data_IF_635897699260
#
_entry.id   IF_635897699260
#
_cell.length_a   1.000
_cell.length_b   1.000
_cell.length_c   1.000
_cell.angle_alpha   90.00
_cell.angle_beta   90.00
_cell.angle_gamma   90.00
#
_symmetry.space_group_name_H-M   'P 1'
#
loop_
_entity.id
_entity.type
_entity.pdbx_description
1 polymer ?
#
# COMPACT_ATOMS: atom_id res chain seq x y z
N UNK A 1 -37.74 2.37 -31.29
CA UNK A 1 -38.67 2.86 -30.14
C UNK A 1 -38.46 4.79 -30.06
N UNK A 2 -37.64 5.35 -30.67
CA UNK A 2 -37.77 6.79 -30.19
C UNK A 2 -37.26 7.60 -31.27
N UNK A 3 -37.47 7.04 -32.51
CA UNK A 3 -37.19 7.67 -33.87
C UNK A 3 -38.31 8.65 -34.97
N UNK A 4 -39.73 8.75 -33.87
CA UNK A 4 -40.85 9.46 -34.67
C UNK A 4 -41.41 10.25 -34.13
N UNK A 5 -40.70 11.00 -33.41
CA UNK A 5 -41.03 11.97 -32.53
C UNK A 5 -39.90 13.26 -32.77
N UNK A 6 -40.74 14.21 -34.20
CA UNK A 6 -39.88 15.57 -34.21
C UNK A 6 -39.26 16.40 -33.26
N UNK A 7 -39.65 15.99 -31.94
CA UNK A 7 -39.43 17.13 -30.92
C UNK A 7 -38.19 16.54 -29.73
N UNK A 8 -37.77 15.10 -30.16
CA UNK A 8 -37.04 14.22 -29.87
C UNK A 8 -35.93 14.63 -30.06
N UNK A 9 -35.92 14.00 -31.24
CA UNK A 9 -34.58 14.46 -32.25
C UNK A 9 -34.09 16.08 -32.00
N UNK A 10 -35.44 16.98 -32.30
CA UNK A 10 -34.67 18.21 -32.28
C UNK A 10 -33.70 18.91 -30.71
N UNK A 11 -34.80 18.54 -29.70
CA UNK A 11 -34.07 18.28 -28.56
C UNK A 11 -32.91 17.42 -28.00
N UNK A 12 -32.13 16.44 -28.77
CA UNK A 12 -31.18 15.74 -29.02
C UNK A 12 -30.13 16.40 -29.95
N UNK A 13 -30.65 17.31 -30.66
CA UNK A 13 -29.55 18.16 -31.65
C UNK A 13 -29.29 19.19 -30.74
N UNK A 14 -30.31 19.78 -30.24
CA UNK A 14 -29.89 21.35 -29.47
C UNK A 14 -28.85 20.97 -28.36
N UNK A 15 -28.76 19.20 -27.62
CA UNK A 15 -28.43 19.15 -26.93
C UNK A 15 -26.69 18.93 -27.07
N UNK A 16 -26.60 18.01 -28.27
CA UNK A 16 -25.22 18.17 -28.95
C UNK A 16 -24.62 19.26 -29.62
N UNK A 17 -25.77 20.67 -29.72
CA UNK A 17 -25.05 21.72 -29.93
C UNK A 17 -24.63 22.58 -28.74
N UNK A 18 -25.20 22.13 -27.73
CA UNK A 18 -24.81 22.99 -26.33
C UNK A 18 -23.12 22.04 -26.02
N UNK A 19 -23.05 21.15 -25.70
CA UNK A 19 -22.30 20.34 -26.01
C UNK A 19 -21.01 21.00 -26.79
N UNK A 20 -21.10 20.85 -27.86
CA UNK A 20 -20.11 21.53 -29.44
C UNK A 20 -19.75 22.90 -29.23
N UNK A 21 -20.58 23.68 -28.98
CA UNK A 21 -20.26 25.01 -27.95
C UNK A 21 -19.40 25.28 -26.90
N UNK A 22 -20.19 24.32 -25.99
CA UNK A 22 -18.96 24.12 -24.77
C UNK A 22 -17.27 23.80 -24.98
N UNK A 23 -17.35 22.91 -25.88
CA UNK A 23 -16.46 22.26 -25.90
C UNK A 23 -14.84 23.25 -26.76
N UNK A 24 -15.99 24.24 -27.69
CA UNK A 24 -15.21 25.15 -28.71
C UNK A 24 -14.69 26.34 -27.81
N UNK A 25 -16.16 26.78 -26.96
CA UNK A 25 -15.55 28.00 -25.89
C UNK A 25 -14.38 27.26 -25.05
N UNK A 26 -14.26 26.19 -24.40
CA UNK A 26 -13.39 25.16 -24.00
C UNK A 26 -11.52 25.55 -24.33
N UNK A 27 -11.89 26.11 -25.84
CA UNK A 27 -10.23 25.32 -26.86
C UNK A 27 -10.14 24.17 -27.65
N UNK A 28 -11.39 23.17 -27.09
CA UNK A 28 -11.12 22.33 -28.21
C UNK A 28 -11.79 22.49 -29.47
N UNK A 29 -10.90 21.59 -30.25
CA UNK A 29 -11.40 21.12 -31.66
C UNK A 29 -12.25 19.79 -32.18
N UNK A 30 -13.35 20.42 -32.80
CA UNK A 30 -14.40 18.98 -33.29
C UNK A 30 -14.20 18.14 -34.30
N UNK A 31 -13.59 17.13 -34.23
CA UNK A 31 -13.35 16.37 -35.51
C UNK A 31 -14.36 15.11 -36.00
N UNK A 32 -14.03 14.36 -36.77
CA UNK A 32 -14.99 12.97 -37.01
C UNK A 32 -14.40 12.25 -35.70
N UNK A 33 -15.72 11.20 -35.43
CA UNK A 33 -15.47 10.17 -34.20
C UNK A 33 -14.16 9.24 -34.93
N UNK A 34 -13.30 9.13 -34.10
CA UNK A 34 -12.09 7.91 -34.32
C UNK A 34 -11.95 7.22 -33.01
N UNK A 35 -11.52 5.90 -32.93
CA UNK A 35 -11.06 5.35 -32.25
C UNK A 35 -9.74 5.46 -31.81
N UNK A 36 -9.21 5.64 -31.00
CA UNK A 36 -8.14 5.50 -29.73
C UNK A 36 -7.21 4.66 -30.64
N UNK A 37 -5.73 4.79 -30.84
CA UNK A 37 -4.56 4.10 -31.43
C UNK A 37 -4.45 2.89 -30.34
N UNK A 38 -4.49 1.49 -30.72
CA UNK A 38 -4.35 0.55 -29.71
C UNK A 38 -2.78 0.77 -29.19
N UNK A 39 -3.12 1.40 -27.99
CA UNK A 39 -1.56 1.53 -26.35
C UNK A 39 -1.84 0.35 -25.92
N UNK A 40 -0.77 -0.55 -26.24
CA UNK A 40 -0.50 -1.29 -25.74
C UNK A 40 1.11 -1.71 -25.24
N UNK A 41 1.64 -1.97 -23.79
CA UNK A 41 2.67 -1.90 -23.87
C UNK A 41 3.53 -3.09 -24.08
N UNK A 42 4.76 -2.76 -24.17
CA UNK A 42 5.80 -3.84 -25.43
C UNK A 42 5.83 -4.80 -23.94
N UNK A 43 5.99 -6.50 -24.92
CA UNK A 43 6.14 -7.12 -23.74
C UNK A 43 7.59 -7.61 -23.28
N UNK A 44 8.68 -6.76 -24.11
CA UNK A 44 10.04 -6.26 -23.38
C UNK A 44 9.93 -5.27 -22.28
N UNK A 45 8.93 -4.73 -22.19
CA UNK A 45 8.60 -4.11 -20.69
C UNK A 45 7.84 -4.95 -19.68
N UNK A 46 7.25 -5.62 -19.87
CA UNK A 46 6.14 -6.69 -19.57
C UNK A 46 6.98 -7.59 -18.62
N UNK A 47 8.44 -8.56 -19.95
CA UNK A 47 9.38 -9.24 -18.90
C UNK A 47 10.38 -8.21 -18.02
N UNK A 48 10.75 -7.01 -18.20
CA UNK A 48 11.42 -6.78 -17.45
C UNK A 48 10.45 -6.39 -15.65
N UNK A 49 9.53 -6.20 -16.12
CA UNK A 49 8.40 -5.83 -14.86
C UNK A 49 8.19 -7.60 -14.34
N UNK A 50 8.57 -8.71 -15.00
CA UNK A 50 8.12 -9.92 -14.58
C UNK A 50 9.50 -10.13 -14.00
N UNK A 51 10.50 -9.88 -14.28
CA UNK A 51 11.90 -9.97 -13.96
C UNK A 51 11.96 -9.08 -12.18
N UNK A 52 10.99 -8.01 -12.37
CA UNK A 52 11.45 -7.19 -11.52
C UNK A 52 10.49 -7.79 -10.08
N UNK A 53 9.46 -8.52 -10.34
CA UNK A 53 8.52 -8.77 -9.55
C UNK A 53 9.58 -10.52 -9.04
N UNK A 54 9.72 -11.40 -9.81
CA UNK A 54 10.41 -12.38 -9.17
C UNK A 54 11.58 -11.70 -8.24
N UNK A 55 12.45 -10.60 -8.70
CA UNK A 55 13.63 -9.71 -7.84
C UNK A 55 12.54 -9.59 -6.49
N UNK A 56 11.74 -8.97 -6.25
CA UNK A 56 11.24 -8.58 -5.29
C UNK A 56 10.51 -9.27 -4.25
N UNK A 57 9.98 -10.76 -5.24
CA UNK A 57 9.28 -11.93 -4.21
C UNK A 57 10.73 -12.54 -3.58
N UNK A 58 11.69 -12.80 -4.19
CA UNK A 58 13.10 -13.34 -3.57
C UNK A 58 13.97 -12.40 -2.51
N UNK A 59 13.81 -10.88 -2.99
CA UNK A 59 14.09 -10.47 -1.82
C UNK A 59 12.71 -10.13 -0.12
N UNK A 60 11.28 -10.49 -0.38
CA UNK A 60 10.90 -10.47 0.45
C UNK A 60 10.91 -12.33 0.94
N UNK A 61 11.07 -13.06 0.34
CA UNK A 61 11.56 -14.45 0.81
C UNK A 61 13.05 -14.85 1.89
N UNK A 62 13.81 -13.72 1.46
CA UNK A 62 14.77 -13.11 2.15
C UNK A 62 14.63 -12.82 3.41
N UNK A 63 13.95 -11.97 3.19
CA UNK A 63 13.12 -10.87 4.37
C UNK A 63 12.70 -12.00 5.55
N UNK A 64 11.89 -12.98 4.91
CA UNK A 64 11.18 -13.86 5.90
C UNK A 64 11.72 -15.34 6.49
N UNK A 65 12.58 -15.96 5.52
CA UNK A 65 13.25 -17.15 5.86
C UNK A 65 14.81 -16.67 6.03
N UNK A 66 15.52 -15.97 5.73
CA UNK A 66 16.52 -15.91 5.48
C UNK A 66 17.36 -16.02 4.54
N UNK A 67 16.64 -16.43 3.30
CA UNK A 67 17.47 -17.43 1.99
C UNK A 67 19.06 -16.73 1.69
N UNK A 68 19.04 -15.65 1.32
CA UNK A 68 20.67 -15.11 0.97
C UNK A 68 21.45 -15.58 2.40
N UNK A 69 20.22 -14.50 3.16
CA UNK A 69 21.16 -14.12 4.78
C UNK A 69 21.44 -14.67 5.57
N UNK A 70 21.22 -16.03 5.68
CA UNK A 70 21.64 -16.60 6.60
C UNK A 70 21.73 -17.99 6.11
N UNK A 71 21.49 -17.90 5.01
CA UNK A 71 21.78 -19.36 4.35
C UNK A 71 21.29 -20.84 4.36
N UNK A 72 20.46 -20.75 5.35
CA UNK A 72 19.69 -21.99 6.06
C UNK A 72 18.12 -22.58 5.84
N UNK A 73 17.42 -21.99 4.85
CA UNK A 73 15.96 -22.23 4.81
C UNK A 73 15.81 -23.72 4.69
N UNK A 74 16.77 -24.23 4.18
CA UNK A 74 16.89 -25.62 3.62
C UNK A 74 16.08 -25.49 1.75
N UNK A 75 16.50 -26.57 1.04
CA UNK A 75 16.68 -26.47 -0.16
C UNK A 75 15.26 -26.81 -0.68
N UNK A 76 14.23 -26.81 -0.37
CA UNK A 76 12.89 -26.97 -0.35
C UNK A 76 12.28 -25.30 -0.78
N UNK A 77 12.61 -24.64 0.64
CA UNK A 77 12.20 -23.25 0.59
C UNK A 77 12.76 -22.49 -0.62
N UNK A 78 13.98 -23.13 -1.16
CA UNK A 78 14.56 -22.33 -2.33
C UNK A 78 13.85 -22.75 -3.69
N UNK A 79 14.05 -24.01 -3.68
CA UNK A 79 12.91 -24.24 -5.32
C UNK A 79 11.53 -23.52 -5.27
N UNK A 80 11.10 -23.91 -3.95
CA UNK A 80 9.73 -23.47 -4.24
C UNK A 80 9.47 -21.78 -4.47
N UNK A 81 10.64 -21.20 -3.56
CA UNK A 81 10.60 -19.80 -4.35
C UNK A 81 10.92 -19.50 -5.66
N UNK A 82 11.83 -20.35 -6.07
CA UNK A 82 12.38 -20.07 -7.58
C UNK A 82 11.45 -20.37 -8.16
N UNK A 83 10.05 -21.27 -7.98
CA UNK A 83 9.12 -21.64 -8.76
C UNK A 83 8.06 -20.46 -8.99
N UNK A 84 8.09 -20.33 -7.77
CA UNK A 84 7.07 -18.82 -7.68
C UNK A 84 7.68 -17.54 -8.17
N UNK A 85 9.22 -17.39 -8.30
CA UNK A 85 9.72 -16.33 -9.29
C UNK A 85 9.57 -17.00 -10.85
N UNK A 86 9.76 -17.79 -10.85
CA UNK A 86 9.12 -18.41 -12.23
C UNK A 86 7.93 -18.24 -12.86
N UNK A 87 6.79 -18.34 -11.90
CA UNK A 87 5.96 -17.80 -12.36
C UNK A 87 5.19 -16.38 -12.48
N UNK A 88 5.44 -15.43 -11.71
CA UNK A 88 5.61 -14.23 -11.67
C UNK A 88 6.71 -13.46 -12.65
N UNK A 89 7.40 -14.32 -13.28
CA UNK A 89 7.91 -13.67 -14.62
C UNK A 89 6.88 -14.54 -15.80
N UNK A 90 6.57 -15.40 -15.74
CA UNK A 90 5.70 -15.41 -16.81
C UNK A 90 4.20 -14.81 -16.88
N UNK A 91 3.57 -14.18 -16.01
CA UNK A 91 2.14 -13.87 -15.58
C UNK A 91 2.20 -12.74 -16.73
N UNK A 92 3.03 -11.25 -16.86
CA UNK A 92 2.96 -10.56 -17.50
C UNK A 92 2.94 -10.44 -18.61
N UNK A 93 4.01 -11.68 -19.11
CA UNK A 93 4.35 -12.38 -20.61
C UNK A 93 3.35 -12.97 -21.18
N UNK A 94 1.99 -13.41 -20.32
CA UNK A 94 0.71 -14.11 -20.61
C UNK A 94 0.00 -13.57 -22.07
N UNK A 95 -0.19 -13.47 -22.91
CA UNK A 95 -1.28 -12.95 -23.61
C UNK A 95 -2.76 -12.74 -22.78
N UNK A 96 -3.19 -12.64 -21.56
CA UNK A 96 -4.59 -12.52 -21.03
C UNK A 96 -3.96 -11.17 -20.17
N UNK A 97 -5.28 -10.82 -20.50
CA UNK A 97 -5.77 -9.60 -19.50
C UNK A 97 -5.29 -10.01 -18.02
N UNK A 98 -5.91 -11.09 -17.66
CA UNK A 98 -6.03 -12.31 -16.24
C UNK A 98 -4.15 -11.83 -16.22
N UNK A 99 -3.28 -12.54 -16.93
CA UNK A 99 -2.16 -12.57 -16.38
C UNK A 99 -1.81 -10.97 -16.30
N UNK A 100 -1.89 -10.26 -16.65
CA UNK A 100 -1.38 -8.70 -16.35
C UNK A 100 -2.09 -8.01 -14.93
N UNK A 101 -3.64 -8.65 -14.90
CA UNK A 101 -4.27 -8.11 -13.40
C UNK A 101 -3.31 -8.96 -12.34
N UNK A 102 -3.08 -10.33 -12.16
CA UNK A 102 -2.37 -10.73 -11.35
C UNK A 102 -1.18 -10.61 -11.12
N UNK A 103 -0.34 -10.24 -12.34
CA UNK A 103 0.74 -9.05 -12.09
C UNK A 103 0.92 -7.88 -11.07
N UNK A 104 -0.21 -7.54 -11.51
CA UNK A 104 -0.19 -6.02 -10.78
C UNK A 104 -0.54 -6.18 -9.69
N UNK A 105 -1.63 -7.16 -9.35
CA UNK A 105 -2.03 -7.85 -7.75
C UNK A 105 -0.40 -8.32 -7.04
N UNK A 106 0.09 -8.94 -7.80
CA UNK A 106 1.33 -9.47 -7.02
C UNK A 106 2.23 -8.02 -7.20
N UNK A 107 2.43 -7.34 -7.76
CA UNK A 107 3.15 -6.03 -7.71
C UNK A 107 2.47 -5.55 -5.97
N UNK A 108 1.51 -4.78 -6.02
CA UNK A 108 0.12 -4.54 -5.18
C UNK A 108 0.86 -5.19 -3.64
N UNK A 109 0.86 -6.49 -3.13
CA UNK A 109 1.24 -7.19 -2.65
C UNK A 109 2.46 -7.10 -1.88
N UNK A 110 3.50 -7.81 -2.78
CA UNK A 110 4.85 -7.48 -3.13
C UNK A 110 5.69 -6.55 -2.42
N UNK A 111 4.95 -5.04 -2.96
CA UNK A 111 6.25 -4.34 -2.71
C UNK A 111 6.12 -3.70 -1.51
N UNK A 112 4.62 -3.04 -1.03
CA UNK A 112 4.26 -2.71 0.50
C UNK A 112 4.79 -3.59 1.52
N UNK A 113 4.58 -4.85 1.06
CA UNK A 113 5.36 -5.71 2.19
C UNK A 113 6.27 -5.95 2.34
N UNK A 114 7.21 -5.97 1.15
CA UNK A 114 8.95 -5.83 1.23
C UNK A 114 9.32 -4.48 2.02
N UNK A 115 8.55 -3.39 1.68
CA UNK A 115 8.49 -2.18 2.53
C UNK A 115 8.67 -2.16 4.00
N UNK A 116 8.03 -3.02 4.76
CA UNK A 116 7.35 -2.83 6.15
C UNK A 116 8.35 -4.25 6.68
N UNK A 117 8.44 -5.00 5.66
CA UNK A 117 9.38 -6.45 5.74
C UNK A 117 11.08 -6.12 6.00
N UNK A 118 11.67 -4.54 5.91
CA UNK A 118 12.64 -4.07 5.77
C UNK A 118 13.62 -4.83 6.90
N UNK A 119 15.16 -5.13 7.03
CA UNK A 119 15.44 -5.66 8.51
C UNK A 119 15.83 -4.69 9.28
N UNK A 120 15.79 -3.27 9.21
CA UNK A 120 16.28 -2.14 10.23
C UNK A 120 14.77 -1.46 10.58
N UNK A 121 13.34 -1.61 9.83
CA UNK A 121 12.28 -1.27 10.64
C UNK A 121 11.81 -0.74 11.50
N UNK A 122 12.00 -2.02 12.14
CA UNK A 122 11.87 -2.16 13.97
C UNK A 122 12.72 -2.20 15.01
N UNK A 123 14.29 -1.96 14.05
CA UNK A 123 15.44 -2.06 14.96
C UNK A 123 15.39 -0.82 15.72
N UNK A 124 16.10 -0.84 16.59
CA UNK A 124 16.86 0.41 17.51
C UNK A 124 17.85 0.91 16.61
N UNK A 125 17.70 2.48 16.64
CA UNK A 125 18.54 3.43 15.98
C UNK A 125 20.28 2.74 15.84
N UNK A 126 21.06 2.93 15.27
CA UNK A 126 22.93 2.97 15.69
C UNK A 126 23.20 3.65 16.96
N UNK A 127 24.07 3.67 17.71
CA UNK A 127 24.75 4.45 18.73
C UNK A 127 25.22 6.07 18.26
N UNK A 128 24.52 6.65 18.73
CA UNK A 128 25.04 8.19 18.56
C UNK A 128 24.26 8.69 17.16
N UNK A 129 23.27 8.78 16.27
CA UNK A 129 22.42 8.67 15.23
C UNK A 129 20.93 9.17 16.56
N UNK A 130 19.95 10.05 16.03
CA UNK A 130 18.63 10.71 16.05
C UNK A 130 17.80 9.65 15.70
N UNK A 131 16.93 9.36 16.36
CA UNK A 131 15.89 8.71 16.45
C UNK A 131 14.94 8.90 15.19
N UNK A 132 14.60 10.38 15.13
CA UNK A 132 13.85 10.95 14.26
C UNK A 132 14.42 10.78 12.93
N UNK A 133 15.39 11.02 12.66
CA UNK A 133 16.36 11.25 11.12
C UNK A 133 16.45 9.96 11.10
N UNK A 134 16.31 8.81 11.09
CA UNK A 134 16.53 7.23 11.67
C UNK A 134 14.98 6.58 11.12
N UNK A 135 14.17 7.57 11.91
CA UNK A 135 12.94 7.27 11.61
C UNK A 135 12.08 7.57 9.88
N UNK A 136 12.76 8.95 9.45
CA UNK A 136 12.52 9.68 8.01
C UNK A 136 12.80 8.82 7.39
N UNK A 137 14.74 8.73 7.51
CA UNK A 137 15.37 7.54 6.41
C UNK A 137 14.34 6.34 6.42
N UNK A 138 13.95 6.01 7.21
CA UNK A 138 13.27 4.18 7.17
C UNK A 138 11.86 4.10 6.57
N UNK A 139 10.92 5.67 6.37
CA UNK A 139 10.19 6.14 5.58
C UNK A 139 9.91 6.08 4.28
N UNK A 140 11.11 7.03 4.33
CA UNK A 140 11.80 7.40 2.59
C UNK A 140 12.31 6.28 1.75
N UNK A 141 12.68 5.43 2.90
CA UNK A 141 12.90 4.06 2.33
C UNK A 141 11.68 2.81 2.07
N UNK A 142 10.72 3.30 2.96
CA UNK A 142 9.74 2.52 2.58
C UNK A 142 8.21 2.95 1.17
N UNK A 143 9.04 4.42 1.14
CA UNK A 143 8.10 5.05 0.10
C UNK A 143 8.59 4.72 -1.23
N UNK A 144 9.67 4.42 -1.53
CA UNK A 144 10.83 4.59 -2.64
C UNK A 144 10.82 3.05 -2.88
N UNK A 145 10.60 2.28 -1.90
CA UNK A 145 10.15 0.60 -2.23
C UNK A 145 9.12 0.34 -2.34
N UNK A 146 8.15 1.27 -1.72
CA UNK A 146 6.43 1.28 -2.40
C UNK A 146 6.23 1.71 -4.20
N UNK A 147 7.05 2.98 -4.16
CA UNK A 147 6.87 3.98 -5.22
C UNK A 147 7.33 3.03 -6.54
N UNK A 148 8.58 1.76 -6.63
CA UNK A 148 8.72 0.71 -7.54
C UNK A 148 7.75 -0.23 -7.89
N UNK A 149 7.39 -0.64 -7.17
CA UNK A 149 5.18 -1.36 -7.35
C UNK A 149 5.07 -0.49 -7.94
N UNK A 150 4.39 0.81 -7.42
CA UNK A 150 3.64 1.30 -8.27
C UNK A 150 3.84 1.97 -9.83
N UNK A 151 5.33 1.44 -10.09
CA UNK A 151 5.94 2.08 -11.58
C UNK A 151 5.54 0.88 -12.00
N UNK A 152 5.56 -0.43 -11.31
CA UNK A 152 5.36 -1.70 -12.14
C UNK A 152 3.79 -1.79 -12.68
N UNK A 153 3.11 -1.45 -11.55
CA UNK A 153 1.45 -1.60 -11.87
C UNK A 153 1.14 -0.50 -12.92
N UNK A 154 1.57 0.68 -12.38
CA UNK A 154 1.73 1.92 -13.80
C UNK A 154 1.84 1.12 -15.03
N UNK A 155 2.97 0.52 -15.70
CA UNK A 155 3.49 -0.38 -16.59
C UNK A 155 2.86 -0.98 -17.14
N UNK A 156 2.12 -1.67 -15.60
CA UNK A 156 1.48 -3.03 -16.65
C UNK A 156 0.15 -2.96 -16.97
N UNK A 157 -0.58 -1.96 -15.99
CA UNK A 157 -2.48 -0.90 -16.82
C UNK A 157 -2.08 0.03 -17.19
N UNK A 158 -0.96 0.12 -18.14
CA UNK A 158 -0.93 1.21 -18.90
C UNK A 158 -1.68 0.96 -20.45
N UNK A 159 -2.33 0.47 -20.88
CA UNK A 159 -3.19 -0.54 -22.14
C UNK A 159 -4.49 -0.31 -21.77
N UNK A 160 -4.67 0.06 -23.33
CA UNK A 160 -5.76 1.23 -23.56
C UNK A 160 -7.56 0.75 -22.79
N UNK A 161 -7.33 -0.84 -22.40
CA UNK A 161 -8.79 -1.15 -21.58
C UNK A 161 -8.70 -0.98 -20.58
N UNK A 162 -7.76 -0.57 -19.90
CA UNK A 162 -7.53 -0.29 -18.25
C UNK A 162 -7.87 1.29 -18.14
N UNK A 163 -6.91 2.07 -18.97
CA UNK A 163 -7.20 3.37 -19.14
C UNK A 163 -8.22 4.01 -19.64
N UNK A 164 -9.36 3.16 -20.63
CA UNK A 164 -10.85 3.87 -20.96
C UNK A 164 -11.56 3.45 -20.05
N UNK A 165 -11.19 2.50 -19.25
CA UNK A 165 -11.85 2.25 -18.17
C UNK A 165 -13.36 0.88 -18.26
N UNK A 166 -12.39 0.53 -19.57
CA UNK A 166 -13.51 -0.89 -20.10
C UNK A 166 -12.88 -2.35 -19.11
N UNK A 167 -11.97 -2.12 -18.45
CA UNK A 167 -11.52 -3.31 -18.08
C UNK A 167 -11.18 -3.02 -16.35
N UNK A 168 -12.03 -2.58 -15.56
CA UNK A 168 -11.21 -2.57 -14.09
C UNK A 168 -10.07 -3.99 -13.25
N UNK A 169 -9.13 -2.95 -12.27
CA UNK A 169 -8.18 -4.24 -11.43
C UNK A 169 -9.68 -4.44 -10.28
N UNK A 170 -9.82 -6.13 -10.54
CA UNK A 170 -10.75 -6.18 -9.07
C UNK A 170 -9.70 -6.59 -7.92
N UNK A 171 -8.70 -6.22 -8.17
CA UNK A 171 -7.36 -6.99 -7.30
C UNK A 171 -7.67 -5.76 -5.79
N UNK A 172 -8.32 -4.34 -5.79
CA UNK A 172 -8.11 -3.34 -5.19
C UNK A 172 -8.21 -3.87 -3.64
N UNK A 173 -9.27 -4.94 -3.19
CA UNK A 173 -9.52 -5.05 -1.79
C UNK A 173 -8.54 -5.82 -1.24
N UNK A 174 -7.97 -7.13 -2.27
CA UNK A 174 -7.22 -8.27 -1.87
C UNK A 174 -5.85 -7.17 -1.66
N UNK A 175 -5.45 -6.22 -2.34
CA UNK A 175 -4.47 -5.68 -2.10
C UNK A 175 -4.05 -4.42 -0.98
N UNK A 176 -5.20 -4.35 -0.33
CA UNK A 176 -5.59 -3.54 0.55
C UNK A 176 -4.88 -4.55 2.01
N UNK A 177 -5.78 -5.87 1.80
CA UNK A 177 -5.85 -6.47 2.72
C UNK A 177 -4.70 -6.93 3.36
N UNK A 178 -4.15 -8.03 1.93
CA UNK A 178 -3.10 -9.08 2.12
C UNK A 178 -1.50 -8.34 2.84
N UNK A 179 -0.90 -7.34 2.26
CA UNK A 179 -0.13 -6.36 2.75
C UNK A 179 -0.08 -6.46 4.47
N UNK A 180 -1.16 -5.90 4.92
CA UNK A 180 -1.15 -5.45 6.45
C UNK A 180 -1.35 -6.32 7.40
N UNK A 181 -2.25 -7.80 6.79
CA UNK A 181 -1.93 -8.80 7.16
C UNK A 181 -1.33 -9.87 7.50
N UNK A 182 -0.23 -10.02 6.29
CA UNK A 182 0.81 -10.83 5.77
C UNK A 182 2.35 -10.11 7.10
N UNK A 183 2.14 -8.49 7.24
CA UNK A 183 3.19 -7.88 7.83
C UNK A 183 2.79 -8.11 9.58
N UNK A 184 1.22 -7.99 9.58
CA UNK A 184 0.85 -8.34 11.23
C UNK A 184 0.86 -9.92 11.81
N UNK A 185 1.13 -10.89 10.66
CA UNK A 185 0.80 -11.90 10.86
C UNK A 185 2.50 -13.06 10.96
N UNK A 186 3.58 -12.24 9.80
CA UNK A 186 4.93 -12.32 10.06
C UNK A 186 5.45 -11.80 11.06
N UNK A 187 5.17 -10.98 12.02
CA UNK A 187 5.52 -9.79 13.05
C UNK A 187 5.32 -10.86 14.18
N UNK A 188 3.88 -10.76 14.15
CA UNK A 188 3.67 -11.57 15.41
C UNK A 188 3.88 -12.81 15.57
N UNK A 189 4.16 -13.18 14.55
CA UNK A 189 4.34 -15.12 15.03
C UNK A 189 6.26 -14.90 14.81
N UNK A 190 7.16 -13.81 14.85
CA UNK A 190 8.50 -13.65 14.93
C UNK A 190 9.17 -14.72 13.77
N UNK A 191 8.05 -14.76 12.75
CA UNK A 191 8.61 -15.45 11.61
C UNK A 191 9.60 -14.83 10.24
N UNK A 192 9.75 -13.71 10.29
CA UNK A 192 11.15 -13.06 10.26
C UNK A 192 12.05 -13.41 10.09
N UNK A 193 13.21 -13.19 9.19
CA UNK A 193 14.79 -13.82 9.25
C UNK A 193 15.57 -12.46 10.66
N UNK A 194 15.76 -13.12 11.50
CA UNK A 194 16.70 -12.81 12.55
C UNK A 194 18.21 -12.71 12.60
N UNK A 195 18.62 -14.05 11.74
CA UNK A 195 19.57 -14.27 11.59
C UNK A 195 20.30 -15.04 12.50
N UNK A 196 19.18 -14.93 13.87
CA UNK A 196 19.83 -16.09 15.06
C UNK A 196 19.06 -18.02 14.96
N UNK A 197 17.50 -17.72 13.91
CA UNK A 197 17.11 -18.66 14.01
C UNK A 197 17.06 -19.17 12.41
N UNK A 198 17.11 -20.65 12.52
CA UNK A 198 16.92 -21.22 10.98
C UNK A 198 15.33 -21.15 10.98
N UNK A 199 14.83 -21.41 9.81
CA UNK A 199 13.68 -20.88 9.31
C UNK A 199 12.81 -21.86 10.01
N UNK A 200 12.92 -23.39 10.07
CA UNK A 200 12.21 -24.39 10.48
C UNK A 200 11.89 -24.22 12.43
N UNK A 201 12.98 -23.42 12.56
CA UNK A 201 13.31 -23.26 14.20
C UNK A 201 11.65 -22.06 14.27
N UNK A 202 12.14 -21.07 13.48
CA UNK A 202 10.95 -20.06 13.89
C UNK A 202 9.43 -20.45 13.20
N UNK A 203 9.30 -21.73 12.76
CA UNK A 203 8.51 -21.97 12.19
C UNK A 203 7.59 -23.23 13.43
N UNK A 204 8.65 -23.80 13.88
CA UNK A 204 8.24 -24.35 15.39
C UNK A 204 8.08 -23.38 16.65
N UNK A 205 8.54 -22.50 16.38
CA UNK A 205 8.34 -21.20 17.64
C UNK A 205 7.13 -20.64 17.24
N UNK A 206 6.86 -20.56 15.69
CA UNK A 206 5.40 -19.71 15.41
C UNK A 206 4.41 -20.56 16.02
N UNK A 207 4.21 -21.92 16.04
CA UNK A 207 3.74 -22.82 16.04
C UNK A 207 3.02 -23.23 17.98
N UNK A 208 4.42 -22.86 18.45
CA UNK A 208 4.18 -22.66 19.74
C UNK A 208 3.80 -21.69 19.96
N UNK A 209 3.86 -20.48 19.74
CA UNK A 209 2.63 -19.15 19.96
C UNK A 209 1.54 -18.99 19.69
N UNK A 210 0.98 -19.81 18.64
CA UNK A 210 -0.44 -20.05 18.31
C UNK A 210 -0.87 -20.89 19.27
N UNK A 211 0.03 -21.94 19.41
CA UNK A 211 -1.05 -22.87 20.76
C UNK A 211 -0.71 -22.07 22.20
N UNK A 212 -0.15 -21.10 22.58
CA UNK A 212 0.02 -20.37 23.63
C UNK A 212 -1.16 -19.24 23.22
N UNK A 213 -0.84 -18.65 22.65
CA UNK A 213 -2.21 -17.79 21.91
C UNK A 213 -3.97 -18.71 22.66
N UNK A 214 -3.66 -20.18 21.56
CA UNK A 214 -5.45 -20.63 22.29
C UNK A 214 -5.33 -21.06 24.09
N UNK A 215 -4.11 -21.10 24.79
CA UNK A 215 -4.35 -21.78 25.47
C UNK A 215 -4.14 -20.08 26.29
N UNK A 216 -4.04 -19.29 26.45
CA UNK A 216 -4.06 -18.04 27.35
C UNK A 216 -5.97 -17.64 27.45
N UNK A 217 -6.20 -17.14 28.20
CA UNK A 217 -7.22 -16.57 28.48
C UNK A 217 -7.20 -14.86 27.90
N UNK A 218 -8.04 -14.62 26.57
CA UNK A 218 -8.12 -13.76 26.08
C UNK A 218 -8.80 -12.44 27.10
N UNK A 219 -8.15 -10.98 27.67
CA UNK A 219 -8.70 -10.63 28.37
C UNK A 219 -9.54 -9.50 27.53
N UNK A 220 -10.47 -9.09 28.40
CA UNK A 220 -11.75 -8.62 27.90
C UNK A 220 -11.55 -7.53 27.03
N UNK A 221 -10.53 -6.76 27.40
CA UNK A 221 -9.39 -5.32 26.61
C UNK A 221 -8.86 -5.32 25.55
N UNK A 222 -8.38 -7.08 25.35
CA UNK A 222 -7.59 -7.57 24.34
C UNK A 222 -8.34 -7.80 23.12
N UNK A 223 -9.59 -8.47 23.48
CA UNK A 223 -10.88 -8.53 22.57
C UNK A 223 -11.10 -7.02 21.98
N UNK A 224 -11.54 -6.63 22.76
CA UNK A 224 -12.33 -5.32 22.27
C UNK A 224 -11.23 -4.57 21.40
N UNK A 225 -10.23 -4.54 21.37
CA UNK A 225 -8.92 -3.97 20.69
C UNK A 225 -8.67 -4.93 19.33
N UNK A 226 -8.90 -5.74 19.93
CA UNK A 226 -9.04 -7.17 18.20
C UNK A 226 -10.25 -6.55 17.61
N UNK A 227 -11.10 -6.54 18.15
CA UNK A 227 -12.85 -6.02 17.14
C UNK A 227 -12.28 -4.62 16.73
N UNK A 228 -12.29 -3.75 17.27
CA UNK A 228 -12.10 -2.30 16.73
C UNK A 228 -11.01 -2.70 15.99
N UNK A 229 -9.88 -2.70 15.93
CA UNK A 229 -8.94 -3.11 14.75
C UNK A 229 -9.50 -3.85 13.85
N UNK A 230 -10.07 -4.86 13.56
CA UNK A 230 -10.90 -5.13 12.54
C UNK A 230 -12.06 -4.77 12.09
N UNK A 231 -12.69 -3.59 12.74
CA UNK A 231 -13.56 -2.86 12.13
C UNK A 231 -13.30 -2.19 11.58
N UNK A 232 -12.39 -1.10 12.09
CA UNK A 232 -11.74 -0.22 11.22
C UNK A 232 -11.09 -0.55 9.48
N UNK A 233 -10.41 -2.04 10.33
CA UNK A 233 -10.19 -2.25 9.03
C UNK A 233 -10.77 -2.77 8.08
N UNK A 234 -12.00 -3.56 8.30
CA UNK A 234 -13.11 -3.54 7.28
C UNK A 234 -14.12 -2.42 7.02
N UNK A 235 -13.87 -1.62 7.61
CA UNK A 235 -14.34 0.02 7.32
C UNK A 235 -13.43 0.54 5.93
N UNK A 236 -12.74 0.20 6.11
CA UNK A 236 -11.28 0.72 5.38
C UNK A 236 -11.65 0.15 4.04
N UNK A 237 -11.44 -1.29 3.96
CA UNK A 237 -11.56 -2.49 2.74
C UNK A 237 -12.98 -1.98 2.09
N UNK A 238 -14.52 -1.59 2.88
CA UNK A 238 -15.72 -1.21 2.69
C UNK A 238 -15.44 0.20 1.55
N UNK A 239 -15.12 1.31 2.31
CA UNK A 239 -14.62 2.67 1.51
C UNK A 239 -13.78 2.63 0.38
N UNK A 240 -13.29 1.39 0.21
CA UNK A 240 -12.30 1.05 -1.33
C UNK A 240 -13.22 0.53 -2.27
N UNK A 241 -13.35 1.34 -3.17
CA UNK A 241 -14.15 0.84 -4.49
C UNK A 241 -15.14 2.20 -5.15
N UNK A 242 -15.69 1.72 -6.03
CA UNK A 242 -16.58 2.79 -6.73
C UNK A 242 -18.01 3.01 -6.15
N UNK A 243 -18.02 2.49 -5.18
CA UNK A 243 -19.72 2.92 -4.45
C UNK A 243 -19.18 2.31 -2.66
N UNK A 244 -19.03 3.24 -2.29
CA UNK A 244 -18.80 3.36 -1.03
C UNK A 244 -20.33 3.39 -0.05
N UNK A 245 -20.56 2.04 0.24
CA UNK A 245 -21.87 2.24 0.82
C UNK A 245 -21.53 2.22 2.51
N UNK A 246 -20.51 2.77 3.09
CA UNK A 246 -20.12 3.65 4.67
C UNK A 246 -20.17 5.20 3.92
N UNK A 247 -20.92 6.11 4.87
CA UNK A 247 -21.19 7.72 4.99
C UNK A 247 -19.76 8.35 5.14
N UNK A 248 -19.38 9.23 4.90
CA UNK A 248 -18.35 10.43 5.20
C UNK A 248 -18.97 11.12 6.37
N UNK A 249 -17.63 11.14 7.21
CA UNK A 249 -18.73 12.11 8.04
C UNK A 249 -18.78 13.79 7.60
N UNK A 250 -19.23 14.59 8.31
CA UNK A 250 -19.86 16.11 7.52
C UNK A 250 -18.39 16.77 7.88
N UNK A 251 -17.37 16.60 8.98
CA UNK A 251 -16.59 16.74 9.31
C UNK A 251 -15.20 16.65 8.06
N UNK A 252 -15.75 15.52 7.44
CA UNK A 252 -14.39 14.89 6.64
C UNK A 252 -14.72 15.82 5.24
N UNK A 253 -16.24 15.79 5.30
CA UNK A 253 -17.02 16.20 4.53
C UNK A 253 -16.04 17.88 3.84
N UNK A 254 -16.29 18.59 5.27
CA UNK A 254 -15.28 19.99 5.19
C UNK A 254 -14.30 19.95 4.70
N UNK A 255 -13.02 19.47 5.56
CA UNK A 255 -12.27 19.37 5.76
C UNK A 255 -11.74 18.51 4.16
N UNK A 256 -12.25 18.12 3.35
CA UNK A 256 -12.08 17.48 1.75
C UNK A 256 -12.48 18.65 0.67
N UNK A 257 -13.76 19.52 1.04
CA UNK A 257 -13.88 20.80 0.43
C UNK A 257 -12.73 22.11 0.74
N UNK A 258 -12.22 22.10 1.71
CA UNK A 258 -11.02 22.62 1.62
C UNK A 258 -9.79 22.29 1.59
N UNK A 259 -9.32 20.87 1.39
CA UNK A 259 -7.99 20.54 0.39
C UNK A 259 -8.91 20.98 -0.92
N UNK A 260 -9.95 20.58 -1.38
CA UNK A 260 -10.10 20.69 -3.10
C UNK A 260 -9.70 22.06 -3.33
N UNK A 261 -9.78 23.32 -2.71
CA UNK A 261 -9.85 24.49 -2.79
C UNK A 261 -8.68 25.17 -2.99
N UNK A 262 -7.56 24.49 -1.86
CA UNK A 262 -6.41 24.74 -1.52
C UNK A 262 -5.27 23.73 -2.78
N UNK A 263 -5.43 22.64 -2.56
CA UNK A 263 -4.45 22.21 -3.46
C UNK A 263 -4.91 21.30 -5.00
N UNK A 264 -3.88 21.29 -5.75
CA UNK A 264 -4.76 21.19 -7.11
C UNK A 264 -4.78 19.44 -7.67
N UNK A 265 -4.80 18.76 -6.13
CA UNK A 265 -5.13 17.44 -5.90
C UNK A 265 -5.44 16.73 -4.65
N UNK A 266 -6.91 16.36 -4.68
CA UNK A 266 -6.82 15.89 -3.04
C UNK A 266 -6.13 14.70 -2.44
N UNK A 267 -5.34 14.90 -1.83
CA UNK A 267 -4.40 13.69 -1.19
C UNK A 267 -5.68 12.74 -0.55
N UNK A 268 -5.88 11.39 -0.40
CA UNK A 268 -6.33 10.65 0.58
C UNK A 268 -6.19 11.00 1.90
N UNK A 269 -7.08 11.00 2.29
CA UNK A 269 -7.49 11.36 4.17
C UNK A 269 -6.55 10.19 4.98
N UNK A 270 -7.10 8.99 4.33
CA UNK A 270 -6.59 7.59 5.13
C UNK A 270 -4.87 7.77 5.41
N UNK A 271 -4.63 8.53 4.11
CA UNK A 271 -2.50 8.56 3.99
C UNK A 271 -2.06 9.69 4.84
N UNK A 272 -2.60 10.17 4.62
CA UNK A 272 -1.63 11.60 5.38
C UNK A 272 -2.10 12.20 6.87
N UNK A 273 -3.36 11.52 6.99
CA UNK A 273 -4.01 11.94 8.70
C UNK A 273 -3.15 10.97 9.28
N UNK A 274 -3.56 9.51 9.29
CA UNK A 274 -3.09 8.54 9.94
C UNK A 274 -2.06 7.40 9.30
N UNK A 275 -2.54 7.13 8.11
CA UNK A 275 -1.38 6.22 7.95
C UNK A 275 0.89 6.48 7.42
N UNK A 276 0.79 7.55 6.95
CA UNK A 276 2.44 8.18 7.18
C UNK A 276 2.56 8.79 8.28
N UNK A 277 1.80 9.34 9.45
CA UNK A 277 1.98 10.08 10.63
C UNK A 277 2.40 8.48 11.42
N UNK A 278 1.28 7.61 11.77
CA UNK A 278 1.56 6.65 12.34
C UNK A 278 3.09 5.62 12.56
N UNK A 279 3.30 5.44 10.77
CA UNK A 279 4.26 4.83 10.10
C UNK A 279 5.48 5.46 10.97
N UNK A 280 5.98 6.84 10.66
CA UNK A 280 6.96 7.84 11.28
C UNK A 280 7.05 7.79 12.81
N UNK A 281 5.56 7.55 13.09
CA UNK A 281 5.82 7.95 15.06
C UNK A 281 6.54 6.20 15.53
N UNK A 282 6.26 5.43 14.21
CA UNK A 282 6.28 3.81 14.78
C UNK A 282 7.89 3.32 14.39
N UNK A 283 8.61 4.37 13.42
CA UNK A 283 10.08 4.05 13.59
C UNK A 283 10.57 5.15 14.62
N UNK A 284 10.33 6.29 14.93
CA UNK A 284 11.01 6.93 16.32
C UNK A 284 10.76 6.34 17.33
N UNK A 285 9.93 5.41 17.60
CA UNK A 285 9.45 4.36 18.53
C UNK A 285 10.63 3.12 18.96
N UNK A 286 10.57 2.95 17.14
CA UNK A 286 11.36 1.38 17.22
C UNK A 286 12.82 1.78 17.42
N UNK A 287 12.99 3.24 16.85
CA UNK A 287 14.76 4.09 17.22
C UNK A 287 14.73 3.77 18.51
N UNK A 288 13.99 4.03 19.12
CA UNK A 288 14.46 4.23 20.78
C UNK A 288 13.99 3.15 21.57
N UNK A 289 13.87 1.88 20.99
CA UNK A 289 14.17 0.68 21.27
C UNK A 289 12.31 0.15 21.84
N UNK A 290 11.46 0.88 21.67
CA UNK A 290 10.27 0.86 22.31
C UNK A 290 9.38 0.09 21.18
N UNK A 291 9.48 -1.13 21.01
CA UNK A 291 8.78 -1.94 19.89
C UNK A 291 7.40 -2.09 20.62
N UNK A 292 7.02 -2.69 21.93
CA UNK A 292 5.66 -2.70 22.61
C UNK A 292 4.45 -1.90 21.73
N UNK A 293 4.83 -0.26 22.06
CA UNK A 293 4.26 0.89 20.72
C UNK A 293 4.44 1.16 19.30
N UNK A 294 5.60 0.48 19.01
CA UNK A 294 5.93 0.78 17.85
C UNK A 294 5.17 -0.14 17.09
N UNK A 295 5.04 -1.67 17.74
CA UNK A 295 4.41 -2.54 16.74
C UNK A 295 2.70 -2.08 16.23
N UNK A 296 1.96 -1.30 17.13
CA UNK A 296 0.58 -1.23 16.58
C UNK A 296 0.49 0.14 16.04
N UNK A 297 1.54 0.90 16.02
CA UNK A 297 1.47 2.31 15.11
C UNK A 297 2.20 2.21 13.69
N UNK A 298 3.11 0.72 13.73
CA UNK A 298 3.51 0.22 12.68
C UNK A 298 2.42 -0.49 11.70
N UNK A 299 1.18 -1.35 12.16
CA UNK A 299 0.33 -1.91 11.37
C UNK A 299 -0.64 -1.02 10.77
N UNK A 300 -0.86 0.00 12.04
CA UNK A 300 -1.59 1.03 11.53
C UNK A 300 -0.94 2.30 10.76
N UNK A 301 0.24 2.23 10.38
CA UNK A 301 0.84 2.92 9.58
C UNK A 301 1.67 2.22 8.39
N UNK A 302 1.16 1.00 8.34
CA UNK A 302 1.13 0.19 7.12
C UNK A 302 0.13 0.56 5.92
N UNK A 303 -1.42 0.44 6.56
CA UNK A 303 -1.94 1.10 5.75
C UNK A 303 -1.75 2.08 5.13
N UNK A 304 -0.85 3.46 4.94
CA UNK A 304 -0.45 4.42 4.63
C UNK A 304 0.26 3.95 3.29
N UNK A 305 1.34 2.92 3.33
CA UNK A 305 2.07 2.60 2.43
C UNK A 305 1.10 1.67 1.04
N UNK A 306 0.18 1.00 1.97
CA UNK A 306 -0.88 0.16 0.82
C UNK A 306 -2.17 1.04 -0.07
N UNK A 307 -2.27 2.32 0.44
CA UNK A 307 -2.96 3.09 0.12
C UNK A 307 -2.23 4.07 -0.60
N UNK A 308 -1.32 4.11 -0.31
CA UNK A 308 -0.23 5.09 -1.59
C UNK A 308 -0.18 4.13 -2.57
N UNK A 309 0.12 2.89 -2.71
CA UNK A 309 0.19 1.95 -3.98
C UNK A 309 -1.30 2.16 -4.07
N UNK A 310 -2.17 1.79 -3.68
CA UNK A 310 -3.60 1.56 -4.59
C UNK A 310 -4.45 2.89 -5.45
N UNK A 311 -3.74 4.03 -4.71
CA UNK A 311 -3.58 5.43 -5.68
C UNK A 311 -3.86 4.89 -7.01
N UNK A 312 -2.83 4.06 -7.46
CA UNK A 312 -2.11 3.91 -8.80
C UNK A 312 -2.98 2.44 -9.38
N UNK A 313 -4.00 1.95 -8.54
CA UNK A 313 -4.36 1.11 -9.21
C UNK A 313 -6.00 1.07 -9.98
N UNK A 314 -5.86 2.51 -9.98
CA UNK A 314 -7.34 3.07 -10.61
C UNK A 314 -6.93 3.85 -11.24
N UNK A 315 -5.91 3.62 -12.88
CA UNK A 315 -5.32 4.15 -13.71
C UNK A 315 -6.42 4.88 -14.39
N UNK A 316 -7.53 5.41 -14.09
CA UNK A 316 -8.65 6.01 -15.28
C UNK A 316 -8.22 7.42 -14.39
N UNK A 317 -7.57 7.78 -13.67
CA UNK A 317 -7.36 9.17 -13.59
C UNK A 317 -6.15 9.55 -13.91
N UNK A 318 -5.81 10.84 -14.77
CA UNK A 318 -4.39 11.34 -15.20
C UNK A 318 -2.95 10.81 -14.01
N UNK A 319 -2.04 10.30 -15.01
CA UNK A 319 -0.70 9.93 -13.77
C UNK A 319 -0.24 10.93 -13.20
N UNK A 320 0.01 12.53 -13.90
CA UNK A 320 0.15 13.33 -13.34
C UNK A 320 -0.80 13.65 -12.08
N UNK A 321 -1.88 13.80 -12.27
CA UNK A 321 -3.13 14.25 -10.98
C UNK A 321 -2.96 13.02 -9.49
N UNK A 322 -2.68 11.63 -9.68
CA UNK A 322 -2.07 10.80 -9.09
C UNK A 322 -0.72 10.68 -8.27
N UNK A 323 0.28 11.32 -8.96
CA UNK A 323 1.36 11.49 -8.87
C UNK A 323 1.87 12.83 -7.75
N UNK A 324 0.64 13.80 -8.02
CA UNK A 324 0.26 15.04 -6.99
C UNK A 324 -0.38 15.00 -5.28
N UNK A 325 -1.35 14.01 -5.86
CA UNK A 325 -2.07 13.53 -4.52
C UNK A 325 -1.06 12.49 -3.86
N UNK A 326 -0.03 11.99 -4.44
CA UNK A 326 0.86 10.85 -3.67
C UNK A 326 2.03 11.98 -3.01
N UNK A 327 2.35 12.77 -3.80
CA UNK A 327 3.80 13.82 -3.11
C UNK A 327 2.87 14.48 -1.98
N UNK A 328 1.60 15.27 -2.24
CA UNK A 328 1.15 16.25 -1.23
C UNK A 328 0.79 15.08 -0.10
N UNK A 329 0.28 13.68 -0.49
CA UNK A 329 -0.23 12.79 0.64
C UNK A 329 0.71 12.76 1.53
N UNK A 330 2.55 12.46 1.31
CA UNK A 330 3.71 11.97 1.84
C UNK A 330 4.04 13.25 2.59
N UNK A 331 4.26 14.79 1.89
CA UNK A 331 4.40 16.01 2.29
C UNK A 331 3.55 16.40 3.90
N UNK A 332 2.50 16.23 3.43
CA UNK A 332 1.25 16.61 4.64
C UNK A 332 1.68 16.06 5.88
N UNK A 333 1.33 14.38 5.37
CA UNK A 333 1.62 13.62 6.28
C UNK A 333 3.32 13.49 7.43
N UNK A 334 4.33 14.46 6.43
CA UNK A 334 5.09 14.11 7.56
C UNK A 334 5.37 15.65 8.16
N UNK A 335 4.58 16.84 8.19
CA UNK A 335 4.21 17.42 8.32
C UNK A 335 3.15 17.12 10.10
N UNK A 336 2.27 16.63 9.81
CA UNK A 336 1.37 15.81 10.59
C UNK A 336 2.44 15.35 11.55
N UNK A 337 2.46 14.42 11.21
CA UNK A 337 4.23 12.88 11.96
C UNK A 337 4.70 14.53 13.06
N UNK A 338 5.68 15.26 12.46
CA UNK A 338 6.63 16.40 13.01
C UNK A 338 5.42 16.68 13.73
N UNK A 339 5.05 17.48 13.85
CA UNK A 339 3.76 18.65 15.01
C UNK A 339 3.20 17.37 16.25
N UNK A 340 2.86 16.06 15.20
CA UNK A 340 2.43 15.43 16.75
C UNK A 340 4.15 14.63 17.37
N UNK A 341 4.89 14.89 16.83
CA UNK A 341 6.62 13.98 17.33
C UNK A 341 6.35 15.03 18.27
N UNK A 342 6.82 16.54 18.15
CA UNK A 342 7.90 17.31 19.02
C UNK A 342 6.78 17.32 20.52
N UNK A 343 5.28 17.33 20.86
CA UNK A 343 5.20 17.37 22.07
C UNK A 343 5.19 16.38 22.79
N UNK A 344 5.04 14.91 22.14
CA UNK A 344 5.28 13.62 22.53
C UNK A 344 6.36 13.61 22.58
N UNK A 345 7.57 13.81 22.40
CA UNK A 345 9.02 13.66 23.16
C UNK A 345 9.07 14.79 24.03
N UNK A 346 9.13 15.75 23.95
CA UNK A 346 8.76 16.74 25.21
C UNK A 346 8.47 16.10 26.54
N UNK A 347 7.06 15.93 26.49
CA UNK A 347 6.35 15.10 27.40
C UNK A 347 6.46 13.79 27.54
N UNK A 348 6.49 12.78 27.48
CA UNK A 348 6.48 11.44 27.10
C UNK A 348 7.96 10.63 26.44
N UNK A 349 8.30 11.16 25.35
CA UNK A 349 9.07 10.41 25.06
C UNK A 349 10.68 9.90 25.63
N UNK A 350 10.96 11.42 25.64
CA UNK A 350 12.40 11.46 27.05
C UNK A 350 12.61 10.75 28.00
N UNK A 351 11.16 10.84 28.96
CA UNK A 351 11.07 9.97 30.11
C UNK A 351 10.61 8.50 30.08
N UNK A 352 10.50 8.17 28.54
CA UNK A 352 10.06 6.44 28.96
C UNK A 352 11.63 6.10 28.92
N UNK A 353 12.22 5.18 29.80
CA UNK A 353 13.28 4.00 30.00
C UNK A 353 13.99 4.19 28.37
N UNK A 354 14.78 3.59 27.98
CA UNK A 354 15.47 2.54 27.16
C UNK A 354 14.83 1.35 27.63
N UNK A 355 13.73 0.67 26.73
CA UNK A 355 13.19 -0.59 26.76
C UNK A 355 14.80 -1.60 27.70
N UNK A 356 14.36 -2.31 28.79
CA UNK A 356 15.00 -2.68 29.59
C UNK A 356 15.42 -3.85 28.08
N UNK A 357 16.51 -4.35 28.35
CA UNK A 357 17.05 -5.68 27.41
C UNK A 357 16.24 -7.00 27.72
N UNK A 358 15.71 -7.04 28.00
CA UNK A 358 14.43 -8.28 28.27
C UNK A 358 14.77 -9.68 27.30
N UNK A 359 15.60 -10.35 27.15
CA UNK A 359 15.77 -11.64 25.86
C UNK A 359 13.90 -11.90 25.86
N UNK A 360 13.06 -11.93 26.38
CA UNK A 360 12.31 -12.54 26.49
C UNK A 360 11.22 -11.92 26.46
N UNK A 361 10.36 -11.08 25.45
CA UNK A 361 9.08 -11.12 25.07
C UNK A 361 9.04 -10.86 23.39
N UNK A 362 9.24 -12.09 22.78
CA UNK A 362 9.60 -11.99 21.46
C UNK A 362 8.66 -11.55 20.39
#
# INVERSE_FOLDING_TARGET
>A
LFLDEPEALAKNVQYVQKIVLGLKRGGLAIGAAHGYPPLHTSWRVRGLIGLGLAAGWLLLLDAVTGLFSSGRPGPLVGALGAVVAVGLVALPLAPSLMGIKLAALASACLFPSLALLRKDALRPAPPGQSPLIVAMMRFAAACVITAIGIAFIVGLLADQPFLLKIDTFIGIKPAKLIPVLAVAVIYSLALRADGRRTWKQALVGAKDRILRLGTQPILLWQLAVAILAFAVLAVLVMRAGNDPGVGVSGVELKIRGLLDRLLPARPRFQEFLVGHPALILSFVLAARGQRTWAFPLFLVGAIGQVSLLNTFCHLHTPLPTSLWRAGIGIGIGIVVALTLYFPLDRLFLRRLPPAAASPDVP
#
